data_IF_814227995063
#
_entry.id   IF_814227995063
#
_cell.length_a   1.000
_cell.length_b   1.000
_cell.length_c   1.000
_cell.angle_alpha   90.00
_cell.angle_beta   90.00
_cell.angle_gamma   90.00
#
_symmetry.space_group_name_H-M   'P 1'
#
loop_
_entity.id
_entity.type
_entity.pdbx_description
1 polymer ?
#
# COMPACT_ATOMS: atom_id res chain seq x y z
N UNK A 1 16.96 -14.45 0.06
CA UNK A 1 16.55 -13.39 0.11
C UNK A 1 14.68 -13.39 0.38
N UNK A 2 14.32 -13.07 1.19
CA UNK A 2 12.95 -13.35 1.52
C UNK A 2 12.20 -11.75 0.71
N UNK A 3 11.11 -12.68 0.31
CA UNK A 3 10.48 -11.56 -0.86
C UNK A 3 8.94 -11.26 -0.18
N UNK A 4 9.30 -10.64 1.37
CA UNK A 4 7.95 -10.38 2.18
C UNK A 4 7.69 -8.96 1.24
N UNK A 5 6.23 -8.96 1.07
CA UNK A 5 5.67 -8.30 0.71
C UNK A 5 5.69 -6.73 1.91
N UNK A 6 5.30 -5.66 1.39
CA UNK A 6 4.32 -4.56 2.27
C UNK A 6 3.19 -5.05 3.07
N UNK A 7 3.63 -4.75 4.28
CA UNK A 7 2.18 -5.27 5.01
C UNK A 7 1.78 -4.27 5.99
N UNK A 8 1.00 -3.59 5.64
CA UNK A 8 -0.19 -2.47 5.83
C UNK A 8 -0.69 -3.00 7.37
N UNK A 9 -0.85 -1.72 8.55
CA UNK A 9 -1.26 -2.48 9.56
C UNK A 9 -1.63 -1.17 10.75
N UNK A 10 -3.09 -1.08 10.91
CA UNK A 10 -3.63 0.44 11.01
C UNK A 10 -3.32 0.33 12.71
N UNK A 11 -3.29 1.59 12.98
CA UNK A 11 -3.44 1.58 14.88
C UNK A 11 -3.89 3.03 14.91
N UNK A 12 -3.95 3.23 16.36
CA UNK A 12 -4.70 4.22 16.91
C UNK A 12 -3.52 4.96 17.22
N UNK A 13 -3.89 6.61 17.41
CA UNK A 13 -3.16 7.32 18.75
C UNK A 13 -3.80 6.98 20.13
N UNK A 14 -3.01 6.39 21.43
CA UNK A 14 -4.05 6.78 22.34
C UNK A 14 -3.21 7.29 23.52
N UNK A 15 -3.22 8.45 24.06
CA UNK A 15 -2.55 9.17 24.81
C UNK A 15 -0.87 8.61 24.75
N UNK A 16 -0.37 9.36 23.46
CA UNK A 16 0.55 9.81 22.84
C UNK A 16 1.40 8.47 22.56
N UNK A 17 0.41 7.08 22.49
CA UNK A 17 1.25 5.82 21.98
C UNK A 17 0.31 5.27 20.98
N UNK A 18 1.02 4.25 20.66
CA UNK A 18 0.37 3.89 19.58
C UNK A 18 -0.46 2.78 19.89
N UNK A 19 -1.66 2.39 19.03
CA UNK A 19 -2.31 0.97 20.10
C UNK A 19 -2.59 0.60 18.22
N UNK A 20 -2.52 -0.84 18.53
CA UNK A 20 -2.42 -2.10 17.57
C UNK A 20 -3.69 -2.81 17.99
N UNK A 21 -4.58 -3.49 17.15
CA UNK A 21 -5.71 -3.74 17.71
C UNK A 21 -5.22 -5.40 17.68
N UNK A 22 -5.59 -6.76 17.94
CA UNK A 22 -5.16 -8.20 17.97
C UNK A 22 -4.70 -8.79 16.40
N UNK A 23 -5.95 -8.60 15.62
CA UNK A 23 -5.26 -9.18 14.01
C UNK A 23 -4.22 -7.86 13.57
N UNK A 24 -3.98 -6.83 13.86
CA UNK A 24 -2.82 -6.16 13.41
C UNK A 24 -1.83 -6.61 13.88
N UNK A 25 -1.51 -7.02 15.67
CA UNK A 25 -0.68 -7.68 15.78
C UNK A 25 -0.42 -9.10 15.12
N UNK A 26 -1.30 -10.12 15.01
CA UNK A 26 -1.05 -11.20 14.68
C UNK A 26 -0.58 -11.24 13.35
N UNK A 27 -0.78 -10.03 12.35
CA UNK A 27 -0.26 -9.57 11.33
C UNK A 27 1.28 -9.36 11.27
N UNK A 28 1.34 -8.14 12.22
CA UNK A 28 2.95 -7.59 12.14
C UNK A 28 3.81 -9.02 12.89
N UNK A 29 3.05 -9.77 13.87
CA UNK A 29 4.39 -11.42 14.33
C UNK A 29 4.06 -12.03 13.16
N UNK A 30 3.09 -11.98 12.07
CA UNK A 30 3.32 -13.41 10.49
C UNK A 30 4.67 -12.27 9.96
N UNK A 31 4.47 -11.24 10.31
CA UNK A 31 5.64 -10.50 8.99
C UNK A 31 6.65 -10.97 9.27
N UNK A 32 6.90 -10.49 10.95
CA UNK A 32 8.51 -10.52 11.40
C UNK A 32 8.73 -11.85 11.48
N UNK A 33 8.13 -12.99 11.80
CA UNK A 33 8.58 -14.59 11.65
C UNK A 33 9.19 -14.75 10.75
N UNK A 34 8.51 -14.25 9.43
CA UNK A 34 9.23 -14.72 7.84
C UNK A 34 10.62 -13.97 7.71
N UNK A 35 11.10 -12.96 8.47
CA UNK A 35 12.00 -12.31 7.97
C UNK A 35 13.39 -13.13 8.67
N UNK A 36 14.22 -13.08 8.27
CA UNK A 36 15.73 -13.57 8.68
C UNK A 36 16.40 -12.47 9.63
N UNK A 37 17.56 -13.37 10.47
CA UNK A 37 18.20 -12.83 11.44
C UNK A 37 18.55 -11.39 10.57
N UNK A 38 19.14 -10.49 11.56
CA UNK A 38 20.05 -9.77 10.24
C UNK A 38 19.11 -8.52 9.12
N UNK A 39 17.96 -8.96 8.54
CA UNK A 39 17.30 -7.79 7.91
C UNK A 39 16.92 -6.89 8.32
N UNK A 40 16.76 -5.77 7.26
CA UNK A 40 16.26 -4.43 7.20
C UNK A 40 15.35 -4.07 7.31
N UNK A 41 13.82 -3.61 8.31
CA UNK A 41 12.94 -3.24 7.93
C UNK A 41 12.90 -2.36 7.92
N UNK A 42 12.25 -1.37 6.91
CA UNK A 42 11.64 -0.13 6.77
C UNK A 42 10.27 0.26 7.34
N UNK A 43 9.55 1.10 8.08
CA UNK A 43 8.47 1.14 8.66
C UNK A 43 8.29 2.56 8.13
N UNK A 44 7.38 2.90 7.59
CA UNK A 44 6.56 4.00 7.30
C UNK A 44 5.27 4.73 7.96
N UNK A 45 5.35 5.58 8.56
CA UNK A 45 4.30 6.24 9.31
C UNK A 45 3.19 7.41 8.60
N UNK A 46 2.04 6.57 8.28
CA UNK A 46 0.90 7.73 7.83
C UNK A 46 -0.22 8.24 8.55
N UNK A 47 -0.87 9.11 8.64
CA UNK A 47 -2.31 9.43 9.11
C UNK A 47 -3.30 9.08 8.72
N UNK A 48 -4.19 8.49 8.43
CA UNK A 48 -5.22 8.02 7.51
C UNK A 48 -6.15 9.04 8.20
N UNK A 49 -6.80 9.77 6.67
CA UNK A 49 -8.22 10.83 6.93
C UNK A 49 -9.06 10.48 6.90
N UNK A 50 -10.25 11.13 7.67
CA UNK A 50 -11.62 10.57 7.22
C UNK A 50 -12.09 9.86 6.29
N UNK A 51 -12.07 10.84 4.67
CA UNK A 51 -12.27 10.47 3.63
C UNK A 51 -11.77 9.14 2.89
N UNK A 52 -10.64 8.57 3.24
CA UNK A 52 -10.09 7.50 3.07
C UNK A 52 -10.54 6.11 4.06
N UNK A 53 -10.76 5.13 3.42
CA UNK A 53 -11.52 3.93 3.95
C UNK A 53 -9.96 2.86 4.06
N UNK A 54 -10.20 2.19 5.28
CA UNK A 54 -8.93 1.23 5.25
C UNK A 54 -8.73 0.08 4.32
N UNK A 55 -10.09 -0.60 3.63
CA UNK A 55 -10.42 -1.24 3.13
C UNK A 55 -10.16 -0.69 1.40
N UNK A 56 -10.01 0.36 1.19
CA UNK A 56 -10.20 1.09 -0.13
C UNK A 56 -8.21 1.65 -0.23
N UNK A 57 -7.22 1.53 0.67
CA UNK A 57 -6.17 1.31 0.70
C UNK A 57 -5.37 -0.06 0.56
N UNK A 58 -6.58 -1.07 1.56
CA UNK A 58 -5.55 -2.15 1.18
C UNK A 58 -6.01 -2.77 0.09
N UNK A 59 -6.95 -2.69 -0.82
CA UNK A 59 -7.26 -3.20 -1.95
C UNK A 59 -6.47 -2.23 -3.11
N UNK A 60 -6.31 -0.96 -3.44
CA UNK A 60 -4.95 -0.85 -4.38
C UNK A 60 -3.54 -0.79 -3.87
N UNK A 61 -3.04 -1.34 -2.64
CA UNK A 61 -1.92 -1.88 -2.10
C UNK A 61 -1.36 -3.61 -2.98
N UNK A 62 -2.62 -4.09 -2.68
CA UNK A 62 -3.27 -5.65 -3.02
C UNK A 62 -2.84 -5.53 -4.66
N UNK A 63 -3.41 -4.69 -5.60
CA UNK A 63 -3.24 -4.46 -6.70
C UNK A 63 -1.91 -3.97 -7.09
N UNK A 64 -1.27 -2.94 -6.15
CA UNK A 64 0.07 -2.98 -6.49
C UNK A 64 1.16 -3.58 -7.05
N UNK A 65 0.65 -4.94 -5.61
CA UNK A 65 1.86 -6.25 -5.30
C UNK A 65 1.55 -7.04 -6.51
N UNK A 66 0.28 -7.15 -6.82
CA UNK A 66 -0.11 -8.41 -8.20
C UNK A 66 0.77 -7.58 -9.52
N UNK A 67 0.21 -5.87 -9.62
CA UNK A 67 0.97 -5.74 -11.01
C UNK A 67 2.13 -5.84 -10.73
N UNK A 68 3.12 -5.53 -9.70
CA UNK A 68 4.54 -5.35 -9.24
C UNK A 68 5.38 -6.64 -9.46
N UNK A 69 4.76 -8.16 -9.17
CA UNK A 69 5.16 -9.21 -9.31
C UNK A 69 4.84 -10.17 -10.38
N UNK A 70 3.77 -9.66 -11.16
CA UNK A 70 3.46 -9.83 -12.23
C UNK A 70 4.62 -9.41 -13.38
N UNK A 71 4.69 -7.99 -13.63
CA UNK A 71 5.67 -7.45 -14.36
C UNK A 71 7.28 -7.17 -14.07
N UNK A 72 7.35 -7.56 -12.76
CA UNK A 72 9.10 -7.65 -12.10
C UNK A 72 9.54 -6.50 -11.59
N UNK A 73 8.40 -5.11 -11.86
CA UNK A 73 8.66 -3.95 -11.17
C UNK A 73 9.08 -4.24 -9.71
N UNK A 74 9.40 -3.58 -9.08
CA UNK A 74 9.33 -2.88 -7.39
C UNK A 74 8.28 -2.83 -6.77
N UNK A 75 7.85 -3.07 -6.07
CA UNK A 75 6.25 -2.24 -5.32
C UNK A 75 6.47 -1.01 -5.20
N UNK A 76 7.72 0.11 -5.32
CA UNK A 76 7.51 1.27 -4.79
C UNK A 76 7.65 2.03 -6.85
N UNK A 77 8.36 1.68 -7.52
CA UNK A 77 8.05 1.94 -9.03
C UNK A 77 6.69 1.64 -9.31
N UNK A 78 5.60 0.53 -9.18
CA UNK A 78 4.73 0.17 -9.93
C UNK A 78 3.78 1.15 -8.81
N UNK A 79 4.28 1.15 -7.63
CA UNK A 79 3.15 2.31 -6.90
C UNK A 79 2.97 3.73 -7.27
N UNK A 80 4.49 4.03 -8.01
CA UNK A 80 4.24 5.58 -8.24
C UNK A 80 3.65 5.60 -9.82
N UNK A 81 3.81 4.60 -10.80
CA UNK A 81 3.20 4.47 -12.24
C UNK A 81 1.41 4.25 -11.95
N UNK A 82 1.02 3.70 -10.57
CA UNK A 82 -0.38 3.88 -10.14
C UNK A 82 -0.22 5.15 -9.91
N UNK A 83 0.41 6.17 -8.82
CA UNK A 83 -0.31 7.15 -8.75
C UNK A 83 0.04 8.38 -9.59
N UNK A 84 0.88 8.46 -10.58
CA UNK A 84 1.00 8.99 -12.31
C UNK A 84 -0.26 9.17 -12.19
N UNK A 85 -0.36 7.86 -13.39
CA UNK A 85 -1.87 7.73 -13.94
C UNK A 85 -3.24 7.95 -13.09
N UNK A 86 -3.14 7.96 -11.84
CA UNK A 86 -4.72 8.25 -11.14
C UNK A 86 -4.99 9.86 -10.96
N UNK A 87 -3.13 10.08 -11.36
CA UNK A 87 -3.57 11.85 -11.34
C UNK A 87 -3.02 12.22 -9.88
N UNK A 88 -2.28 11.57 -9.34
CA UNK A 88 -2.15 11.70 -7.88
C UNK A 88 -0.87 12.55 -7.52
N UNK A 89 -0.24 13.20 -8.49
CA UNK A 89 1.32 13.82 -8.57
C UNK A 89 1.42 15.09 -8.87
N UNK A 90 1.68 15.77 -8.35
CA UNK A 90 2.67 17.01 -8.79
C UNK A 90 3.93 16.89 -9.33
N UNK A 91 4.44 17.95 -10.09
CA UNK A 91 5.52 18.08 -10.58
C UNK A 91 6.44 17.49 -9.50
N UNK A 92 6.83 18.07 -7.93
CA UNK A 92 7.52 17.22 -7.30
C UNK A 92 7.74 16.37 -6.09
N UNK A 93 5.91 15.95 -6.33
CA UNK A 93 5.50 15.16 -4.99
C UNK A 93 4.17 14.45 -5.26
N UNK A 94 3.64 13.34 -4.58
CA UNK A 94 2.64 12.26 -5.25
C UNK A 94 2.39 12.51 -3.64
N UNK A 95 1.01 12.25 -3.80
CA UNK A 95 -0.27 12.03 -3.11
C UNK A 95 0.02 11.21 -2.11
N UNK A 96 0.10 10.90 -0.70
CA UNK A 96 -0.44 9.44 -0.39
C UNK A 96 -1.58 9.10 0.24
N UNK A 97 -1.28 7.64 0.04
CA UNK A 97 -2.99 7.25 -0.16
C UNK A 97 -3.75 7.71 0.92
N UNK A 98 -2.96 7.78 2.35
CA UNK A 98 -4.10 8.00 3.49
C UNK A 98 -4.30 9.47 3.83
N UNK A 99 -3.51 10.35 2.49
CA UNK A 99 -4.19 11.15 2.28
C UNK A 99 -5.13 11.93 1.28
N UNK A 100 -5.16 10.72 0.65
CA UNK A 100 -6.42 10.55 -0.58
C UNK A 100 -7.87 10.49 0.01
N UNK A 101 -8.86 11.14 -0.86
CA UNK A 101 -10.26 11.50 -0.39
C UNK A 101 -10.74 9.60 -1.45
N UNK A 102 -12.21 9.56 -0.90
CA UNK A 102 -12.63 8.32 -1.89
C UNK A 102 -12.46 8.27 -2.83
N UNK A 103 -12.87 9.39 -3.55
CA UNK A 103 -12.63 9.21 -4.88
C UNK A 103 -11.52 9.56 -5.43
N UNK A 104 -10.30 9.90 -5.01
CA UNK A 104 -8.52 9.84 -5.33
C UNK A 104 -8.51 8.58 -5.44
N UNK A 105 -9.10 7.17 -3.94
CA UNK A 105 -8.81 6.14 -4.03
C UNK A 105 -9.10 5.27 -5.24
N UNK A 106 -10.40 5.91 -5.43
CA UNK A 106 -11.59 5.08 -6.62
C UNK A 106 -10.51 4.54 -7.68
N UNK A 107 -9.94 6.48 -8.20
CA UNK A 107 -9.42 6.64 -9.40
C UNK A 107 -8.06 5.90 -9.46
N UNK A 108 -7.40 5.83 -8.17
CA UNK A 108 -6.38 4.78 -8.12
C UNK A 108 -6.14 3.28 -7.91
N UNK A 109 -7.40 2.83 -7.89
CA UNK A 109 -8.27 1.44 -7.95
C UNK A 109 -7.79 1.30 -9.77
N UNK A 110 -9.16 2.08 -10.05
CA UNK A 110 -8.97 1.60 -11.86
C UNK A 110 -7.65 1.74 -12.34
N UNK A 111 -7.11 3.10 -11.68
CA UNK A 111 -5.69 3.06 -12.77
C UNK A 111 -4.65 1.95 -12.57
N UNK A 112 -4.51 0.67 -11.59
CA UNK A 112 -4.28 -0.07 -11.50
C UNK A 112 -5.19 -1.11 -12.06
N UNK A 113 -6.14 -1.42 -12.59
CA UNK A 113 -6.88 -2.32 -13.30
C UNK A 113 -6.67 -1.67 -14.66
N UNK A 114 -6.63 -0.37 -14.90
CA UNK A 114 -6.16 -0.14 -16.66
C UNK A 114 -4.58 -0.24 -16.68
N UNK A 115 -3.76 -0.43 -16.10
CA UNK A 115 -2.20 -1.04 -15.92
C UNK A 115 -2.44 -2.50 -16.31
N UNK A 116 -3.12 -3.00 -15.22
CA UNK A 116 -3.22 -4.62 -15.26
C UNK A 116 -3.58 -4.57 -16.94
N UNK A 117 -4.47 -4.27 -17.81
CA UNK A 117 -5.23 -4.30 -18.74
C UNK A 117 -4.28 -3.88 -19.81
N UNK A 118 -3.25 -2.90 -19.50
CA UNK A 118 -2.13 -2.97 -20.54
C UNK A 118 -1.48 -4.34 -20.91
N UNK A 119 -1.07 -4.61 -19.87
CA UNK A 119 -0.13 -6.21 -19.73
C UNK A 119 -0.85 -7.22 -19.68
N UNK A 120 -1.97 -6.98 -19.98
CA UNK A 120 -2.86 -8.44 -19.82
C UNK A 120 -2.91 -9.43 -18.60
N UNK A 121 -3.15 -8.52 -17.66
CA UNK A 121 -3.30 -8.99 -16.32
C UNK A 121 -4.89 -8.19 -15.77
N UNK A 122 -5.60 -9.70 -15.47
CA UNK A 122 -6.76 -9.36 -14.75
C UNK A 122 -6.66 -8.97 -13.46
N UNK A 123 -7.12 -8.00 -13.04
CA UNK A 123 -7.21 -7.42 -11.61
C UNK A 123 -8.08 -7.78 -10.96
N UNK A 124 -8.25 -8.53 -9.50
CA UNK A 124 -9.81 -8.15 -8.92
C UNK A 124 -10.18 -7.40 -8.11
#
# INVERSE_FOLDING_TARGET
>A
MADQLPVSIRAKVVNKSLEIDPMGSAKLGLFIKGLQEGETVVITYEVQTEDATYAQISKVHKHIRELANYTGDSFEDMKLQVKLRAGLCTDTNCKSFSECSKEELSMAIQASIEIGDLVNFNLH
#
